data_IF_175497223673
#
_entry.id   IF_175497223673
#
_cell.length_a   1.000
_cell.length_b   1.000
_cell.length_c   1.000
_cell.angle_alpha   90.00
_cell.angle_beta   90.00
_cell.angle_gamma   90.00
#
_symmetry.space_group_name_H-M   'P 1'
#
loop_
_entity.id
_entity.type
_entity.pdbx_description
1 polymer ?
#
# COMPACT_ATOMS: atom_id res chain seq x y z
N UNK A 1 40.56 47.30 -43.66
CA UNK A 1 40.68 49.07 -42.75
C UNK A 1 39.36 49.50 -42.10
N UNK A 2 39.07 49.16 -41.13
CA UNK A 2 39.29 50.03 -39.62
C UNK A 2 37.66 51.00 -39.98
N UNK A 3 36.67 50.45 -39.22
CA UNK A 3 35.61 51.63 -38.84
C UNK A 3 35.87 52.08 -37.33
N UNK A 4 36.02 53.49 -37.63
CA UNK A 4 36.04 54.14 -36.15
C UNK A 4 34.88 53.90 -35.25
N UNK A 5 34.84 53.49 -33.79
CA UNK A 5 35.43 54.49 -32.99
C UNK A 5 34.07 55.64 -32.05
N UNK A 6 34.16 55.09 -30.79
CA UNK A 6 33.18 56.18 -30.05
C UNK A 6 31.88 55.72 -29.73
N UNK A 7 31.04 55.16 -28.52
CA UNK A 7 31.04 55.39 -27.26
C UNK A 7 30.41 56.48 -26.68
N UNK A 8 29.64 55.69 -25.78
CA UNK A 8 28.60 56.35 -24.47
C UNK A 8 27.41 56.58 -24.18
N UNK A 9 26.94 55.81 -23.86
CA UNK A 9 26.07 55.76 -22.51
C UNK A 9 24.95 56.87 -21.89
N UNK A 10 24.33 55.87 -21.60
CA UNK A 10 22.85 56.65 -21.32
C UNK A 10 21.96 55.63 -20.85
N UNK A 11 22.48 55.18 -19.22
CA UNK A 11 21.15 54.75 -18.38
C UNK A 11 20.64 55.73 -18.00
N UNK A 12 19.04 55.45 -18.20
CA UNK A 12 17.92 56.43 -17.63
C UNK A 12 17.07 55.48 -16.92
N UNK A 13 16.85 55.04 -15.64
CA UNK A 13 16.07 54.41 -15.04
C UNK A 13 14.55 55.55 -14.63
N UNK A 14 13.44 55.15 -14.89
CA UNK A 14 12.56 55.64 -13.54
C UNK A 14 11.57 54.18 -13.20
N UNK A 15 11.14 53.85 -11.82
CA UNK A 15 10.29 53.08 -11.40
C UNK A 15 8.37 53.46 -11.81
N UNK A 16 7.67 52.64 -12.13
CA UNK A 16 6.28 52.48 -12.22
C UNK A 16 5.51 51.54 -11.47
N UNK A 17 5.49 51.25 -10.37
CA UNK A 17 4.82 51.04 -9.37
C UNK A 17 3.31 50.49 -9.94
N UNK A 18 2.66 50.02 -10.63
CA UNK A 18 1.08 49.63 -10.53
C UNK A 18 0.22 48.39 -11.27
N UNK A 19 -0.44 47.62 -9.90
CA UNK A 19 -1.29 46.62 -9.32
C UNK A 19 -2.54 46.46 -10.73
N UNK A 20 -2.00 45.29 -10.88
CA UNK A 20 -3.21 45.23 -12.41
C UNK A 20 -3.47 43.69 -12.86
N UNK A 21 -3.95 42.65 -12.17
CA UNK A 21 -3.90 41.33 -12.70
C UNK A 21 -4.19 41.34 -14.10
N UNK A 22 -4.11 40.30 -14.82
CA UNK A 22 -4.72 39.60 -15.64
C UNK A 22 -3.50 38.28 -15.84
N UNK A 23 -2.88 36.93 -15.34
CA UNK A 23 -3.15 35.98 -16.30
C UNK A 23 -3.87 34.78 -16.33
N UNK A 24 -3.87 34.77 -18.14
CA UNK A 24 -4.42 33.73 -18.40
C UNK A 24 -4.25 33.65 -19.88
N UNK A 25 -4.18 32.84 -20.76
CA UNK A 25 -3.97 31.62 -21.15
C UNK A 25 -3.52 30.79 -21.92
N UNK A 26 -2.91 29.60 -22.11
CA UNK A 26 -2.66 29.08 -23.35
C UNK A 26 -1.10 28.00 -23.06
N UNK A 27 -1.70 26.85 -23.10
CA UNK A 27 -1.03 25.24 -23.69
C UNK A 27 0.48 25.26 -23.23
N UNK A 28 0.73 24.12 -22.71
CA UNK A 28 1.72 23.51 -22.35
C UNK A 28 0.90 21.97 -22.29
N UNK A 29 0.90 21.20 -23.48
CA UNK A 29 0.44 20.00 -23.42
C UNK A 29 1.41 19.17 -21.86
N UNK A 30 1.14 18.38 -21.24
CA UNK A 30 1.69 17.82 -20.17
C UNK A 30 0.89 16.23 -20.46
N UNK A 31 1.72 15.08 -20.59
CA UNK A 31 0.75 13.85 -20.41
C UNK A 31 0.96 13.72 -18.74
N UNK A 32 -0.21 13.16 -18.77
CA UNK A 32 -0.97 12.27 -17.24
C UNK A 32 -0.20 11.23 -16.95
N UNK A 33 0.76 10.70 -16.59
CA UNK A 33 1.11 9.32 -16.20
C UNK A 33 0.15 9.55 -15.09
N UNK A 34 -0.62 8.56 -14.96
CA UNK A 34 -1.18 7.78 -13.21
C UNK A 34 0.42 7.22 -12.89
N UNK A 35 -0.08 7.07 -11.68
CA UNK A 35 1.14 6.27 -10.77
C UNK A 35 0.33 5.81 -9.50
N UNK A 36 -0.21 4.20 -9.89
CA UNK A 36 -0.38 3.66 -8.98
C UNK A 36 0.84 2.48 -8.20
N UNK A 37 0.48 2.13 -7.27
CA UNK A 37 1.84 1.16 -6.10
C UNK A 37 1.85 -0.04 -7.13
N UNK A 38 2.41 -0.41 -7.42
CA UNK A 38 3.03 -1.67 -8.25
C UNK A 38 3.63 -2.79 -6.78
N UNK A 39 3.11 -3.87 -6.75
CA UNK A 39 3.06 -5.15 -5.74
C UNK A 39 2.80 -6.21 -6.91
N UNK A 40 4.03 -7.18 -7.05
CA UNK A 40 4.23 -8.07 -7.84
C UNK A 40 2.95 -9.26 -7.14
N UNK A 41 1.94 -9.17 -7.73
CA UNK A 41 0.95 -10.32 -6.83
C UNK A 41 0.91 -11.95 -7.86
N UNK A 42 0.69 -12.92 -7.09
CA UNK A 42 0.68 -13.88 -7.87
C UNK A 42 -0.56 -14.40 -8.05
N UNK A 43 -1.81 -13.45 -8.34
CA UNK A 43 -2.90 -13.54 -8.86
C UNK A 43 -3.48 -13.35 -10.58
N UNK A 44 -2.62 -13.46 -10.90
CA UNK A 44 -2.35 -12.94 -12.81
C UNK A 44 -3.50 -13.01 -13.61
N UNK A 45 -4.19 -13.87 -13.16
CA UNK A 45 -6.15 -13.86 -14.34
C UNK A 45 -7.19 -14.14 -13.41
N UNK A 46 -7.24 -14.10 -12.39
CA UNK A 46 -8.25 -14.02 -11.19
C UNK A 46 -8.82 -13.26 -11.32
N UNK A 47 -9.58 -12.29 -12.16
CA UNK A 47 -10.52 -11.42 -11.71
C UNK A 47 -10.12 -10.06 -12.64
N UNK A 48 -11.33 -9.23 -12.53
CA UNK A 48 -11.42 -7.67 -14.14
C UNK A 48 -10.51 -6.93 -12.95
N UNK A 49 -9.57 -6.94 -12.12
CA UNK A 49 -9.08 -5.69 -11.34
C UNK A 49 -8.24 -6.08 -10.96
N UNK A 50 -7.34 -6.98 -10.89
CA UNK A 50 -6.91 -7.72 -10.00
C UNK A 50 -7.15 -8.32 -8.56
N UNK A 51 -8.15 -8.04 -8.27
CA UNK A 51 -8.56 -8.69 -6.85
C UNK A 51 -9.16 -10.19 -7.47
N UNK A 52 -9.06 -11.01 -5.94
CA UNK A 52 -9.29 -12.71 -6.16
C UNK A 52 -10.64 -12.12 -5.00
N UNK A 53 -11.87 -11.94 -5.71
CA UNK A 53 -13.29 -11.65 -5.12
C UNK A 53 -13.73 -13.34 -4.60
N UNK A 54 -13.89 -13.75 -3.29
CA UNK A 54 -14.57 -14.86 -2.71
C UNK A 54 -16.27 -14.99 -2.21
N UNK A 55 -16.24 -16.52 -2.31
CA UNK A 55 -17.71 -16.57 -1.24
C UNK A 55 -18.84 -16.07 -2.47
N UNK A 56 -19.56 -15.37 -1.92
CA UNK A 56 -21.22 -14.76 -2.41
C UNK A 56 -20.57 -13.53 -3.00
N UNK A 57 -19.16 -12.77 -3.04
CA UNK A 57 -19.21 -11.45 -3.75
C UNK A 57 -19.69 -11.75 -5.12
N UNK A 58 -19.61 -10.43 -5.69
CA UNK A 58 -19.92 -9.98 -6.94
C UNK A 58 -18.74 -10.32 -7.59
N UNK A 59 -18.64 -11.25 -8.82
CA UNK A 59 -17.66 -11.85 -9.70
C UNK A 59 -16.85 -12.63 -8.63
N UNK A 60 -17.27 -13.55 -7.56
CA UNK A 60 -16.43 -14.45 -6.87
C UNK A 60 -15.87 -15.36 -7.96
N UNK A 61 -14.58 -15.81 -7.43
CA UNK A 61 -14.15 -16.96 -8.22
C UNK A 61 -14.27 -18.24 -8.11
N UNK A 62 -13.96 -19.54 -8.43
CA UNK A 62 -14.74 -20.53 -7.47
C UNK A 62 -14.29 -21.17 -6.71
N UNK A 63 -14.51 -21.75 -5.70
CA UNK A 63 -13.69 -22.41 -4.50
C UNK A 63 -12.77 -23.65 -4.67
N UNK A 64 -12.84 -23.43 -5.88
CA UNK A 64 -11.59 -24.74 -6.17
C UNK A 64 -10.18 -23.46 -6.56
N UNK A 65 -10.71 -22.74 -7.42
CA UNK A 65 -9.10 -21.78 -8.16
C UNK A 65 -8.76 -20.62 -6.58
N UNK A 66 -9.87 -20.22 -5.28
CA UNK A 66 -9.59 -19.92 -4.49
C UNK A 66 -8.32 -20.34 -3.71
N UNK A 67 -9.19 -21.24 -3.54
CA UNK A 67 -7.67 -22.81 -2.60
C UNK A 67 -6.45 -22.85 -3.72
N UNK A 68 -6.81 -22.75 -4.15
CA UNK A 68 -5.38 -22.78 -4.99
C UNK A 68 -4.51 -21.93 -5.45
N UNK A 69 -5.25 -21.09 -5.28
CA UNK A 69 -4.34 -19.41 -4.74
C UNK A 69 -3.95 -19.42 -3.57
N UNK A 70 -4.50 -19.52 -2.81
CA UNK A 70 -4.51 -19.92 -1.36
C UNK A 70 -2.96 -20.73 -1.23
N UNK A 71 -3.27 -21.99 -1.48
CA UNK A 71 -2.27 -22.88 -0.78
C UNK A 71 -1.16 -22.63 -2.11
N UNK A 72 -1.31 -21.89 -2.88
CA UNK A 72 0.16 -21.62 -3.79
C UNK A 72 0.65 -20.18 -3.46
N UNK A 73 0.07 -19.26 -2.34
CA UNK A 73 0.67 -18.59 -1.97
C UNK A 73 1.70 -18.63 -0.99
N UNK A 74 0.70 -19.37 0.26
CA UNK A 74 1.68 -19.78 1.89
C UNK A 74 2.59 -21.38 1.14
N UNK A 75 2.16 -22.05 0.24
CA UNK A 75 2.85 -23.33 -0.02
C UNK A 75 4.37 -22.68 -0.19
N UNK A 76 3.93 -21.49 -1.07
CA UNK A 76 5.51 -21.11 -1.62
C UNK A 76 6.27 -20.19 -0.96
N UNK A 77 5.60 -19.13 0.28
CA UNK A 77 5.79 -18.49 0.59
C UNK A 77 4.89 -18.06 1.56
N UNK A 78 4.89 -16.61 2.96
CA UNK A 78 3.55 -16.37 3.71
C UNK A 78 2.94 -15.23 3.14
N UNK A 79 1.71 -15.40 3.42
CA UNK A 79 0.46 -14.52 3.53
C UNK A 79 0.07 -13.13 4.08
N UNK A 80 0.36 -11.88 3.31
CA UNK A 80 0.48 -11.04 4.84
C UNK A 80 -0.75 -10.00 4.80
N UNK A 81 -1.65 -10.11 5.51
CA UNK A 81 -3.28 -10.14 5.39
C UNK A 81 -3.48 -8.29 5.89
N UNK A 82 -4.30 -7.64 5.90
CA UNK A 82 -4.51 -6.58 6.59
C UNK A 82 -6.05 -6.53 7.11
N UNK A 83 -6.24 -6.36 8.17
CA UNK A 83 -7.72 -6.55 8.91
C UNK A 83 -8.57 -5.18 8.93
N UNK A 84 -9.92 -5.02 7.79
CA UNK A 84 -10.63 -4.01 7.97
C UNK A 84 -12.18 -4.32 9.43
N UNK A 85 -11.61 -5.15 10.06
CA UNK A 85 -12.98 -5.20 11.01
C UNK A 85 -13.05 -3.84 11.57
N UNK A 86 -12.27 -2.57 11.63
CA UNK A 86 -12.66 -0.97 12.37
C UNK A 86 -12.94 -0.30 10.84
N UNK A 87 -14.35 0.25 11.20
CA UNK A 87 -14.84 0.65 10.32
C UNK A 87 -14.08 2.00 9.83
N UNK A 88 -12.48 2.52 10.53
CA UNK A 88 -11.32 3.28 10.06
C UNK A 88 -10.38 2.82 9.06
N UNK A 89 -10.85 1.32 8.91
CA UNK A 89 -9.70 0.86 7.84
C UNK A 89 -10.64 0.18 6.77
N UNK A 90 -10.67 0.49 5.38
CA UNK A 90 -11.28 -0.22 4.22
C UNK A 90 -10.36 -0.59 3.16
N UNK A 91 -10.91 -1.04 2.07
CA UNK A 91 -9.84 -1.35 0.95
C UNK A 91 -10.51 -1.14 -0.34
N UNK A 92 -9.67 -0.72 -1.25
CA UNK A 92 -10.51 -0.52 -2.64
C UNK A 92 -10.03 -1.32 -3.74
N UNK A 93 -10.58 -2.15 -4.79
CA UNK A 93 -9.38 -2.18 -5.48
C UNK A 93 -8.25 -1.08 -6.58
N UNK A 94 -7.12 -1.83 -6.95
CA UNK A 94 -6.40 -0.45 -6.93
C UNK A 94 -6.50 0.30 -8.68
N UNK A 95 -6.94 -0.39 -9.39
CA UNK A 95 -7.76 0.28 -10.96
C UNK A 95 -9.22 0.27 -10.80
N UNK A 96 -10.02 -0.33 -9.55
CA UNK A 96 -11.37 -0.58 -9.52
C UNK A 96 -12.30 0.74 -9.83
N UNK A 97 -13.40 0.77 -9.10
CA UNK A 97 -14.64 2.11 -9.25
C UNK A 97 -13.56 2.54 -7.66
N UNK A 98 -14.31 3.63 -7.33
CA UNK A 98 -13.84 4.45 -6.13
C UNK A 98 -14.22 3.95 -4.62
N UNK A 99 -15.16 2.88 -4.97
CA UNK A 99 -16.06 2.01 -4.28
C UNK A 99 -15.26 1.23 -3.18
N UNK A 100 -15.62 0.93 -1.79
CA UNK A 100 -15.60 -0.15 -0.80
C UNK A 100 -15.28 -0.91 -1.06
N UNK A 101 -14.96 -1.85 -1.24
CA UNK A 101 -15.13 -3.86 -1.17
C UNK A 101 -14.88 -3.81 0.28
N UNK A 102 -15.85 -4.57 0.51
CA UNK A 102 -16.18 -5.62 2.07
C UNK A 102 -14.73 -6.28 2.25
N UNK A 103 -14.12 -6.57 3.57
CA UNK A 103 -12.69 -6.76 3.46
C UNK A 103 -13.18 -8.69 3.28
N UNK A 104 -14.25 -9.16 3.95
CA UNK A 104 -15.28 -10.41 3.62
C UNK A 104 -15.36 -10.86 2.18
N UNK A 105 -14.88 -10.39 1.28
CA UNK A 105 -15.38 -10.19 -0.12
C UNK A 105 -13.76 -10.80 -0.72
N UNK A 106 -12.68 -10.26 0.18
CA UNK A 106 -11.21 -10.50 -0.37
C UNK A 106 -10.33 -11.46 0.59
N UNK A 107 -11.57 -11.96 1.46
CA UNK A 107 -10.63 -12.54 2.30
C UNK A 107 -10.36 -14.16 1.71
N UNK A 108 -8.88 -14.84 1.78
CA UNK A 108 -8.77 -15.91 1.67
C UNK A 108 -9.63 -17.28 1.79
N UNK A 109 -10.28 -17.76 1.62
CA UNK A 109 -10.96 -19.36 1.89
C UNK A 109 -9.63 -20.41 1.63
N UNK A 110 -9.21 -20.75 3.09
CA UNK A 110 -8.88 -22.10 3.31
C UNK A 110 -9.03 -22.27 4.92
N UNK A 111 -10.22 -22.18 5.38
CA UNK A 111 -10.46 -22.51 7.01
C UNK A 111 -10.33 -24.29 7.50
N UNK A 112 -10.01 -25.15 6.53
CA UNK A 112 -9.61 -26.93 7.04
C UNK A 112 -8.41 -27.15 6.59
N UNK A 113 -7.88 -26.73 5.87
CA UNK A 113 -6.09 -26.91 5.96
C UNK A 113 -5.25 -26.25 5.60
N UNK A 114 -5.33 -24.76 5.88
CA UNK A 114 -4.41 -23.85 6.01
C UNK A 114 -4.36 -22.88 7.17
N UNK A 115 -3.44 -22.05 7.82
CA UNK A 115 -3.40 -21.54 9.05
C UNK A 115 -4.39 -20.13 9.00
N UNK A 116 -5.48 -20.11 7.63
CA UNK A 116 -6.22 -18.96 7.86
C UNK A 116 -7.44 -19.04 8.89
N UNK A 117 -7.53 -20.46 9.93
CA UNK A 117 -8.88 -20.86 10.38
C UNK A 117 -8.75 -20.05 11.56
N UNK A 118 -7.63 -19.30 12.02
CA UNK A 118 -7.74 -18.88 13.06
C UNK A 118 -7.68 -17.15 13.33
N UNK A 119 -7.80 -16.69 12.07
CA UNK A 119 -8.02 -14.95 11.73
C UNK A 119 -9.89 -14.87 11.07
N UNK A 120 -10.12 -13.62 12.02
CA UNK A 120 -11.33 -13.54 11.34
C UNK A 120 -11.83 -12.92 9.84
N UNK A 121 -12.71 -12.88 9.43
CA UNK A 121 -13.43 -12.78 7.82
C UNK A 121 -13.02 -11.68 7.62
N UNK A 122 -12.53 -10.58 8.66
CA UNK A 122 -12.25 -9.16 7.55
C UNK A 122 -10.96 -8.97 7.63
N UNK A 123 -10.24 -9.82 7.06
CA UNK A 123 -8.84 -9.70 6.91
C UNK A 123 -8.99 -9.89 5.14
N UNK A 124 -7.94 -9.24 4.38
CA UNK A 124 -7.65 -8.82 3.07
C UNK A 124 -6.14 -9.41 2.73
N UNK A 125 -5.96 -10.25 1.83
CA UNK A 125 -4.63 -10.77 1.46
C UNK A 125 -4.24 -9.69 0.65
N UNK A 126 -2.83 -8.97 0.95
CA UNK A 126 -2.27 -8.14 0.15
C UNK A 126 -1.52 -8.70 -0.72
N UNK A 127 -1.28 -10.30 -0.62
CA UNK A 127 -0.30 -10.93 -1.31
C UNK A 127 -1.24 -11.99 -2.76
N UNK A 128 -2.37 -12.02 -2.32
CA UNK A 128 -3.69 -12.25 -3.56
C UNK A 128 -4.34 -11.13 -3.65
N UNK A 129 -4.27 -10.06 -3.60
CA UNK A 129 -4.97 -8.85 -4.45
C UNK A 129 -4.68 -7.61 -4.90
N UNK A 130 -4.79 -6.96 -5.77
CA UNK A 130 -4.21 -5.24 -6.13
C UNK A 130 -5.09 -4.73 -5.47
N UNK A 131 -4.56 -4.31 -4.06
CA UNK A 131 -5.33 -3.36 -3.68
C UNK A 131 -4.83 -2.16 -2.94
N UNK A 132 -5.64 -0.73 -2.32
CA UNK A 132 -5.62 0.20 -1.39
C UNK A 132 -6.35 -0.12 -0.49
N UNK A 133 -5.16 -0.15 0.86
CA UNK A 133 -5.71 0.38 2.42
C UNK A 133 -6.04 1.90 2.48
N UNK A 134 -7.17 1.78 3.00
CA UNK A 134 -8.10 3.27 3.37
C UNK A 134 -7.93 3.60 4.31
N UNK A 135 -7.35 4.52 5.21
CA UNK A 135 -7.51 4.39 6.97
C UNK A 135 -8.59 5.68 6.49
N UNK A 136 -9.37 5.61 7.43
CA UNK A 136 -10.53 6.67 7.74
C UNK A 136 -11.61 6.99 6.15
N UNK A 137 -12.30 6.12 5.69
CA UNK A 137 -12.78 6.49 4.53
C UNK A 137 -13.65 7.23 4.44
N UNK A 138 -14.80 7.89 6.05
CA UNK A 138 -15.25 8.50 6.93
C UNK A 138 -14.97 9.68 7.26
N UNK A 139 -13.14 9.75 6.72
CA UNK A 139 -12.18 11.02 7.49
C UNK A 139 -11.78 10.86 8.61
N UNK A 140 -10.42 11.31 8.68
CA UNK A 140 -9.40 11.42 9.72
C UNK A 140 -9.66 12.53 10.16
N UNK A 141 -9.49 13.36 11.48
CA UNK A 141 -9.32 14.95 12.34
C UNK A 141 -7.08 14.54 11.45
N UNK A 142 -7.16 16.18 11.57
CA UNK A 142 -6.34 16.51 11.23
C UNK A 142 -5.23 16.75 12.34
N UNK A 143 -3.44 16.27 12.04
CA UNK A 143 -2.66 15.86 13.09
C UNK A 143 -3.28 15.19 14.16
N UNK A 144 -3.24 13.65 13.32
CA UNK A 144 -3.84 12.93 14.34
C UNK A 144 -2.51 11.49 14.41
N UNK A 145 -2.89 11.05 15.51
CA UNK A 145 -2.27 9.33 15.69
C UNK A 145 -3.45 8.48 15.42
N UNK A 146 -3.24 7.77 14.54
CA UNK A 146 -4.73 6.35 15.14
C UNK A 146 -3.38 4.95 15.13
N UNK A 147 -4.02 4.41 16.17
CA UNK A 147 -3.00 2.96 16.69
C UNK A 147 -4.71 1.93 15.93
N UNK A 148 -4.23 0.47 15.43
CA UNK A 148 -4.48 0.05 15.35
C UNK A 148 -4.34 -1.61 15.38
N UNK A 149 -5.11 -2.00 16.66
CA UNK A 149 -4.53 -3.63 17.55
C UNK A 149 -4.66 -4.05 16.38
N UNK A 150 -3.94 -5.42 16.04
CA UNK A 150 -3.71 -6.53 15.03
C UNK A 150 -4.04 -6.30 13.35
N UNK A 151 -3.48 -4.98 12.99
CA UNK A 151 -3.78 -4.52 11.75
C UNK A 151 -3.14 -5.76 10.54
N UNK A 152 -2.31 -5.85 11.11
CA UNK A 152 -1.30 -6.93 9.83
C UNK A 152 -0.94 -8.23 10.60
N UNK A 153 -1.81 -8.98 9.71
CA UNK A 153 -1.75 -10.54 10.01
C UNK A 153 -1.01 -11.46 9.08
N UNK A 154 -0.18 -12.61 9.20
CA UNK A 154 0.87 -13.34 8.83
C UNK A 154 0.56 -14.94 8.61
N UNK A 155 -0.20 -15.44 7.30
CA UNK A 155 -0.26 -16.96 7.35
C UNK A 155 0.88 -17.55 6.81
N UNK A 156 1.56 -18.75 7.36
CA UNK A 156 2.25 -19.47 6.81
C UNK A 156 1.59 -21.04 6.09
N UNK A 157 2.13 -22.12 5.13
CA UNK A 157 2.02 -22.92 5.20
C UNK A 157 1.81 -23.53 6.62
N UNK A 158 0.27 -24.55 7.15
CA UNK A 158 0.57 -24.97 8.09
C UNK A 158 1.01 -27.06 7.33
N UNK A 159 2.24 -26.65 6.66
CA UNK A 159 3.25 -28.12 5.77
C UNK A 159 3.11 -28.96 7.25
N UNK A 160 2.33 -30.28 7.38
CA UNK A 160 2.95 -31.13 8.26
C UNK A 160 4.15 -32.23 8.20
N UNK A 161 5.29 -31.26 7.65
CA UNK A 161 6.79 -31.67 7.92
C UNK A 161 7.55 -31.21 7.86
N UNK A 162 8.26 -30.92 9.51
CA UNK A 162 9.18 -30.45 9.65
C UNK A 162 10.46 -29.39 9.49
N UNK A 163 9.67 -28.22 8.86
CA UNK A 163 11.01 -27.75 8.33
C UNK A 163 10.11 -25.84 8.45
N UNK A 164 9.69 -25.35 9.09
CA UNK A 164 9.17 -23.89 9.13
C UNK A 164 10.29 -23.25 8.65
N UNK A 165 10.16 -22.43 7.73
CA UNK A 165 10.57 -21.65 6.81
C UNK A 165 10.30 -20.34 7.71
N UNK A 166 11.21 -19.68 8.51
CA UNK A 166 11.19 -17.78 9.03
C UNK A 166 11.29 -17.34 8.12
N UNK A 167 10.22 -16.48 7.79
CA UNK A 167 10.38 -14.85 7.00
C UNK A 167 10.32 -13.77 8.16
N UNK A 168 11.05 -12.62 7.06
CA UNK A 168 10.91 -11.36 7.53
C UNK A 168 10.45 -10.48 6.55
N UNK A 169 9.00 -10.01 7.05
CA UNK A 169 7.79 -9.10 6.50
C UNK A 169 9.03 -7.92 6.77
N UNK A 170 9.52 -7.15 5.68
CA UNK A 170 9.34 -5.68 6.04
C UNK A 170 8.54 -4.87 5.34
N UNK A 171 7.98 -4.01 6.22
CA UNK A 171 7.20 -2.74 5.75
C UNK A 171 7.79 -1.47 5.76
N UNK A 172 8.20 -0.98 4.24
CA UNK A 172 8.93 0.16 4.01
C UNK A 172 8.35 1.46 2.97
N UNK A 173 9.02 2.31 2.60
CA UNK A 173 8.64 3.37 1.44
C UNK A 173 9.77 3.49 0.97
N UNK A 174 9.62 2.43 -0.74
CA UNK A 174 10.79 2.55 -1.32
C UNK A 174 10.72 3.85 -2.16
N UNK A 175 9.73 4.45 -2.24
CA UNK A 175 10.08 5.94 -2.92
C UNK A 175 9.87 7.03 -2.37
N UNK A 176 10.46 7.08 -1.03
CA UNK A 176 10.62 8.45 -0.12
C UNK A 176 10.32 9.58 -0.90
N UNK A 177 9.47 10.30 -0.96
CA UNK A 177 9.51 11.58 -1.34
C UNK A 177 8.97 12.15 -0.17
N UNK A 178 10.19 12.84 0.43
CA UNK A 178 9.68 13.66 1.47
C UNK A 178 8.46 14.71 1.86
N UNK A 179 7.83 14.71 0.49
CA UNK A 179 7.02 15.56 0.10
C UNK A 179 5.63 15.42 0.67
N UNK A 180 5.60 13.92 0.10
CA UNK A 180 4.33 13.62 0.28
C UNK A 180 3.37 12.74 1.77
N UNK A 181 4.34 12.82 2.61
CA UNK A 181 4.29 12.35 3.97
C UNK A 181 3.91 10.66 4.12
N UNK A 182 4.34 10.31 5.51
CA UNK A 182 3.94 8.73 5.78
C UNK A 182 2.59 8.64 6.25
N UNK A 183 1.81 7.87 5.84
CA UNK A 183 0.61 7.83 6.59
C UNK A 183 0.82 6.65 7.28
N UNK A 184 1.23 5.14 7.03
CA UNK A 184 1.72 4.00 8.10
C UNK A 184 2.85 4.42 8.58
N UNK A 185 3.22 5.43 9.60
CA UNK A 185 4.51 5.53 10.07
C UNK A 185 4.81 4.13 11.27
N UNK A 186 4.27 2.78 12.34
CA UNK A 186 5.04 2.05 12.55
C UNK A 186 3.95 0.90 11.99
N UNK A 187 4.97 -0.21 12.37
CA UNK A 187 4.29 -1.68 11.94
C UNK A 187 4.66 -2.66 13.29
N UNK A 188 4.43 -2.90 14.54
CA UNK A 188 4.76 -3.87 15.46
C UNK A 188 5.62 -2.57 16.08
N UNK A 189 5.36 -1.95 16.22
CA UNK A 189 5.61 -0.43 17.13
C UNK A 189 7.35 -0.10 16.25
N UNK A 190 7.72 -0.74 15.01
CA UNK A 190 8.95 -0.17 14.23
C UNK A 190 8.73 0.64 13.64
N UNK A 191 9.60 1.34 12.81
CA UNK A 191 9.02 3.00 12.22
C UNK A 191 9.35 2.01 10.79
N UNK A 192 8.59 2.66 9.64
CA UNK A 192 8.14 2.04 8.69
C UNK A 192 9.35 3.02 7.78
N UNK A 193 9.40 3.98 7.89
CA UNK A 193 10.31 5.13 6.86
C UNK A 193 11.94 4.72 7.14
N UNK A 194 11.96 3.80 7.99
CA UNK A 194 13.63 2.99 8.56
C UNK A 194 13.63 1.71 7.52
N UNK A 195 12.32 0.99 7.49
CA UNK A 195 11.91 -0.71 6.81
C UNK A 195 11.58 -1.28 8.36
N UNK A 196 10.26 -1.34 8.83
CA UNK A 196 9.88 -1.75 9.92
C UNK A 196 9.77 -3.36 9.53
N UNK A 197 10.69 -4.36 10.20
CA UNK A 197 10.81 -5.54 10.14
C UNK A 197 10.01 -6.43 10.93
N UNK A 198 8.60 -7.26 10.75
CA UNK A 198 8.28 -8.22 11.36
C UNK A 198 9.05 -9.76 11.59
N UNK A 199 9.26 -10.33 12.08
CA UNK A 199 10.15 -11.71 12.21
C UNK A 199 8.43 -12.87 12.12
N UNK A 200 8.33 -12.95 11.18
CA UNK A 200 7.82 -14.45 10.94
C UNK A 200 8.32 -15.82 11.59
N UNK A 201 7.81 -16.51 12.39
CA UNK A 201 8.31 -17.74 12.61
C UNK A 201 7.39 -19.04 13.18
N UNK A 202 7.61 -20.10 12.39
CA UNK A 202 6.77 -21.15 13.04
C UNK A 202 5.08 -21.08 12.60
N UNK A 203 4.16 -21.44 13.10
CA UNK A 203 2.82 -22.04 12.40
C UNK A 203 2.27 -20.20 12.37
N UNK A 204 2.66 -19.22 12.08
CA UNK A 204 2.59 -17.78 11.95
C UNK A 204 2.96 -16.85 13.44
N UNK A 205 2.86 -15.55 13.20
CA UNK A 205 3.52 -14.52 14.05
C UNK A 205 1.90 -13.95 14.73
N UNK A 206 1.66 -13.96 15.61
CA UNK A 206 0.39 -12.79 15.94
C UNK A 206 -0.13 -11.88 14.94
N UNK A 207 -1.33 -11.86 14.66
CA UNK A 207 -1.22 -10.30 14.03
C UNK A 207 -0.58 -9.21 14.96
N UNK A 208 -0.04 -8.01 13.74
CA UNK A 208 0.79 -6.81 14.49
C UNK A 208 -0.19 -5.76 14.57
N UNK A 209 0.45 -4.70 15.76
CA UNK A 209 -0.11 -3.17 15.76
C UNK A 209 0.01 -2.27 14.41
N UNK A 210 -0.56 -1.55 14.06
CA UNK A 210 -0.70 -0.62 12.88
C UNK A 210 -0.43 0.73 13.56
N UNK A 211 0.58 1.88 13.20
CA UNK A 211 -0.03 2.80 13.97
C UNK A 211 0.24 4.12 11.94
N UNK A 212 -1.00 5.17 12.40
CA UNK A 212 -1.01 6.05 11.12
C UNK A 212 -0.97 7.50 11.54
N UNK A 213 -0.84 8.17 10.73
CA UNK A 213 -0.35 9.30 11.14
C UNK A 213 -1.11 10.12 10.40
N UNK A 214 -2.12 11.21 10.40
CA UNK A 214 -2.57 12.15 9.79
C UNK A 214 -1.76 13.09 9.46
N UNK A 215 -1.56 14.13 8.52
CA UNK A 215 -0.83 15.17 7.97
C UNK A 215 -2.37 16.78 8.51
N UNK A 216 -1.39 17.63 8.19
CA UNK A 216 -2.21 19.01 7.79
C UNK A 216 -3.47 18.94 6.40
N UNK A 217 -2.97 18.11 5.99
CA UNK A 217 -3.83 18.15 4.64
C UNK A 217 -4.42 16.76 4.45
N UNK A 218 -5.77 15.96 4.03
CA UNK A 218 -6.92 15.38 4.11
C UNK A 218 -6.72 14.70 2.95
N UNK A 219 -5.52 14.64 2.40
CA UNK A 219 -5.93 13.89 1.15
C UNK A 219 -3.97 13.11 0.73
N UNK A 220 -3.43 12.97 1.95
CA UNK A 220 -1.87 11.90 1.70
C UNK A 220 -2.20 10.78 1.46
N UNK A 221 -1.02 10.10 0.29
CA UNK A 221 -1.39 9.18 -0.33
C UNK A 221 0.00 8.84 -0.39
N UNK A 222 0.47 7.64 0.70
CA UNK A 222 1.67 6.96 -0.55
C UNK A 222 1.87 5.67 -0.37
N UNK A 223 2.86 5.14 -1.10
CA UNK A 223 3.17 3.84 -2.12
C UNK A 223 3.84 2.78 0.00
N UNK A 224 3.33 1.78 -0.17
CA UNK A 224 3.49 1.15 0.90
C UNK A 224 4.29 -0.52 -0.04
N UNK A 225 5.91 -0.48 0.52
CA UNK A 225 6.15 -1.39 -0.45
C UNK A 225 6.56 -2.66 1.30
N UNK A 226 6.09 -3.83 0.52
CA UNK A 226 6.26 -4.87 1.34
C UNK A 226 7.20 -6.05 0.71
N UNK A 227 8.43 -6.09 1.57
CA UNK A 227 9.10 -7.04 1.14
C UNK A 227 9.30 -8.63 1.99
N UNK A 228 9.17 -9.72 1.45
CA UNK A 228 8.92 -11.23 2.30
C UNK A 228 10.53 -11.94 1.77
N UNK A 229 11.06 -11.88 3.09
CA UNK A 229 12.32 -12.79 2.55
C UNK A 229 12.44 -14.14 3.52
N UNK A 230 12.96 -15.15 3.60
CA UNK A 230 13.33 -16.13 4.03
C UNK A 230 14.34 -15.89 4.91
N UNK A 231 13.93 -16.25 6.03
CA UNK A 231 15.59 -16.39 6.96
C UNK A 231 16.62 -17.35 6.59
N UNK A 232 17.80 -16.18 6.58
CA UNK A 232 18.76 -17.32 6.30
C UNK A 232 19.36 -18.09 7.62
N UNK A 233 18.80 -19.28 7.78
CA UNK A 233 19.64 -20.20 9.04
C UNK A 233 21.31 -19.96 8.84
N UNK A 234 21.94 -18.75 8.94
CA UNK A 234 23.27 -18.96 9.73
C UNK A 234 23.83 -20.25 10.53
N UNK A 235 24.54 -21.01 9.21
CA UNK A 235 24.89 -22.55 9.81
C UNK A 235 26.17 -22.73 10.56
#
# INVERSE_FOLDING_TARGET
MKLNRRSVLGAIGLVGVGTGAAFGSGAFTSTTAERAVEVNVFGADAGTEGTVPAGEAENAVDEQDENDIGNTIIGNSIDVLVDTSPESVAVRARNGDEDIIPGNELFPVDATTGGYSDLNDNYVSLVANDVRIVFGPNGVPPNSTLTFGDLFGFVESSGTTGSSTDFDVTFGDVDANPSQGQLLTKVDGKTVSTGATVEVTGSGTSPVDGTVESGTTSQETENLTIEIKEQTQDS
#
